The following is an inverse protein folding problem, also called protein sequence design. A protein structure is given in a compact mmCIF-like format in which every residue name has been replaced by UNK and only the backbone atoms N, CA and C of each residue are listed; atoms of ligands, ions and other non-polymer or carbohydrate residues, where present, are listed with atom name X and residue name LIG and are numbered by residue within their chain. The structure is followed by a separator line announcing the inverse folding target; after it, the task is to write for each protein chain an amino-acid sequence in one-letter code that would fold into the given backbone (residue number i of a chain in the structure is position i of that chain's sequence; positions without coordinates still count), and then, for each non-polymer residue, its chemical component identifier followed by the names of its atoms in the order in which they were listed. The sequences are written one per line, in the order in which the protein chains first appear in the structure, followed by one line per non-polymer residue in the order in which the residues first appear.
data_IF_905278459210
#
_entry.id   IF_905278459210
#
_cell.length_a   1.000
_cell.length_b   1.000
_cell.length_c   1.000
_cell.angle_alpha   90.00
_cell.angle_beta   90.00
_cell.angle_gamma   90.00
#
_symmetry.space_group_name_H-M   'P 1'
#
loop_
_entity.id
_entity.type
_entity.pdbx_description
1 polymer ?
#
# COMPACT_ATOMS: atom_id res chain seq x y z
N UNK A 1 -5.01 -0.24 -6.77
CA UNK A 1 -6.07 -1.43 -6.58
C UNK A 1 -5.00 -2.63 -6.70
N UNK A 2 -5.94 -3.94 -6.25
CA UNK A 2 -5.33 -4.82 -5.86
C UNK A 2 -5.57 -6.13 -6.29
N UNK A 3 -4.57 -7.01 -6.34
CA UNK A 3 -4.66 -8.16 -7.22
C UNK A 3 -3.57 -9.33 -6.30
N UNK A 4 -4.59 -10.54 -6.67
CA UNK A 4 -3.45 -11.98 -6.22
C UNK A 4 -2.65 -12.44 -7.34
N UNK A 5 -1.26 -11.81 -7.52
CA UNK A 5 -0.25 -12.53 -8.70
C UNK A 5 0.35 -13.90 -8.59
N UNK A 6 -0.77 -14.73 -9.25
CA UNK A 6 -0.41 -16.55 -9.28
C UNK A 6 1.42 -16.50 -9.53
N UNK A 7 1.84 -15.54 -10.30
CA UNK A 7 3.15 -16.06 -10.87
C UNK A 7 4.33 -15.23 -9.38
N UNK A 8 3.88 -14.79 -8.99
CA UNK A 8 5.06 -14.16 -8.00
C UNK A 8 4.83 -14.56 -6.71
N UNK A 9 3.07 -14.99 -6.48
CA UNK A 9 3.11 -16.12 -5.02
C UNK A 9 2.94 -14.95 -4.27
N UNK A 10 2.13 -13.30 -4.86
CA UNK A 10 2.51 -11.88 -3.71
C UNK A 10 0.86 -11.46 -3.81
N UNK A 11 0.39 -10.80 -3.00
CA UNK A 11 -1.07 -9.85 -3.02
C UNK A 11 -0.29 -8.35 -3.18
N UNK A 12 -0.56 -8.16 -4.25
CA UNK A 12 -0.39 -6.44 -5.05
C UNK A 12 -0.81 -5.77 -4.81
N UNK A 13 -0.83 -4.50 -4.41
CA UNK A 13 -1.80 -3.52 -4.00
C UNK A 13 -0.90 -2.23 -4.74
N UNK A 14 -1.03 -1.56 -5.54
CA UNK A 14 -1.15 -0.75 -6.29
C UNK A 14 -1.87 0.89 -5.95
N UNK A 15 -0.63 2.20 -5.59
CA UNK A 15 -1.22 3.29 -5.66
C UNK A 15 -0.46 4.03 -6.09
N UNK A 16 -1.61 4.98 -7.17
CA UNK A 16 -1.05 6.04 -7.70
C UNK A 16 -1.99 7.12 -6.50
N UNK A 17 -0.47 8.28 -6.48
CA UNK A 17 -1.18 9.53 -5.37
C UNK A 17 -0.36 10.49 -6.15
N UNK A 18 -1.29 11.86 -6.61
CA UNK A 18 -0.40 12.64 -7.11
C UNK A 18 0.28 13.53 -5.49
N UNK A 19 1.75 13.74 -5.98
CA UNK A 19 2.16 14.81 -5.23
C UNK A 19 2.28 16.36 -5.72
N UNK A 20 2.15 17.08 -4.25
CA UNK A 20 2.13 18.11 -4.48
C UNK A 20 3.09 18.71 -3.55
N UNK A 21 3.42 20.21 -4.16
CA UNK A 21 4.67 21.34 -2.89
C UNK A 21 3.34 21.50 -1.58
N UNK A 22 4.03 22.28 -1.08
CA UNK A 22 3.89 23.04 -0.14
C UNK A 22 2.69 24.13 -0.32
N UNK A 23 2.52 24.58 -1.39
CA UNK A 23 1.36 25.36 -1.97
C UNK A 23 0.88 24.70 -2.72
N UNK A 24 0.72 23.49 -2.77
CA UNK A 24 -0.65 22.63 -3.08
C UNK A 24 -0.48 22.42 -4.41
N UNK A 25 0.50 22.81 -5.53
CA UNK A 25 0.76 22.82 -6.88
C UNK A 25 0.97 21.42 -7.12
N UNK A 26 0.78 20.90 -8.28
CA UNK A 26 1.17 19.58 -8.73
C UNK A 26 2.98 19.71 -9.03
N UNK A 27 2.74 18.42 -8.87
CA UNK A 27 4.52 18.05 -9.20
C UNK A 27 4.56 16.80 -9.79
N UNK A 28 3.42 16.29 -10.19
CA UNK A 28 3.65 14.34 -10.45
C UNK A 28 2.90 13.36 -9.93
N UNK A 29 2.67 12.15 -10.29
CA UNK A 29 2.76 10.70 -9.74
C UNK A 29 3.38 10.25 -9.02
N UNK A 30 3.15 10.04 -8.27
CA UNK A 30 3.52 9.01 -7.46
C UNK A 30 3.14 7.46 -7.33
N UNK A 31 3.82 6.39 -8.00
CA UNK A 31 3.49 5.18 -8.14
C UNK A 31 4.05 4.37 -7.05
N UNK A 32 3.50 3.67 -6.04
CA UNK A 32 3.96 3.00 -5.25
C UNK A 32 3.50 1.28 -5.27
N UNK A 33 4.27 0.26 -5.32
CA UNK A 33 3.46 -1.11 -5.27
C UNK A 33 4.17 -1.86 -4.20
N UNK A 34 3.20 -2.18 -3.30
CA UNK A 34 3.62 -2.98 -2.22
C UNK A 34 2.63 -4.48 -2.05
N UNK A 35 3.85 -5.42 -1.45
CA UNK A 35 3.04 -7.26 -1.65
C UNK A 35 2.00 -6.60 0.20
N UNK A 36 0.91 -7.10 0.45
CA UNK A 36 0.31 -6.91 1.02
C UNK A 36 -0.03 -8.36 1.80
N UNK A 37 0.34 -9.58 1.25
CA UNK A 37 -0.06 -10.52 1.68
C UNK A 37 0.50 -10.79 2.99
N UNK A 38 1.66 -9.76 3.87
CA UNK A 38 1.93 -10.27 4.97
C UNK A 38 0.94 -9.37 5.97
N UNK A 39 0.19 -9.14 5.37
CA UNK A 39 -1.13 -7.90 6.53
C UNK A 39 -1.93 -9.19 6.39
N UNK A 40 -2.40 -10.14 5.56
CA UNK A 40 -3.37 -11.50 5.50
C UNK A 40 -2.90 -12.15 6.75
N UNK A 41 -1.40 -12.51 7.15
CA UNK A 41 -1.19 -13.26 8.20
C UNK A 41 -0.44 -12.85 9.50
N UNK A 42 -1.20 -11.78 9.83
CA UNK A 42 -0.94 -11.67 11.16
C UNK A 42 -2.19 -12.09 12.03
N UNK A 43 -1.59 -12.95 12.33
CA UNK A 43 -2.21 -13.60 13.81
C UNK A 43 -2.69 -12.34 14.44
N UNK A 44 -4.02 -11.70 14.84
CA UNK A 44 -4.59 -11.42 15.89
C UNK A 44 -5.49 -10.00 15.48
N UNK A 45 -7.27 -10.16 15.64
CA UNK A 45 -7.93 -9.23 15.21
C UNK A 45 -7.58 -7.88 15.42
N UNK A 46 -6.93 -7.89 16.70
CA UNK A 46 -6.48 -6.08 16.89
C UNK A 46 -4.86 -6.36 17.87
N UNK A 47 -3.93 -5.91 16.99
CA UNK A 47 -2.70 -4.94 17.95
C UNK A 47 -2.78 -4.01 18.19
N UNK A 48 -3.25 -2.98 18.74
CA UNK A 48 -3.37 -2.05 19.24
C UNK A 48 -2.56 -2.05 20.67
N UNK A 49 -1.31 -2.35 20.69
CA UNK A 49 -0.58 -1.89 22.18
C UNK A 49 -0.43 -0.42 22.36
N UNK A 50 -1.35 0.81 22.00
CA UNK A 50 -1.22 2.33 22.34
C UNK A 50 -1.16 1.97 23.40
N UNK A 51 -0.45 2.45 24.65
CA UNK A 51 -0.74 2.77 25.23
C UNK A 51 -0.90 4.51 25.52
#
# INVERSE_FOLDING_TARGET
MWFKSERLGKFVYVTYAAVRDDQGDFQGVLEYVQDIQPFFELESDLNRDID
#
